data_IF_360949805080
#
_entry.id   IF_360949805080
#
_cell.length_a   1.000
_cell.length_b   1.000
_cell.length_c   1.000
_cell.angle_alpha   90.00
_cell.angle_beta   90.00
_cell.angle_gamma   90.00
#
_symmetry.space_group_name_H-M   'P 1'
#
loop_
_entity.id
_entity.type
_entity.pdbx_description
1 polymer ?
#
# COMPACT_ATOMS: atom_id res chain seq x y z
N UNK A 1 20.75 13.19 7.70
CA UNK A 1 20.27 12.62 9.28
C UNK A 1 20.61 11.16 9.02
N UNK A 2 21.60 10.10 10.78
CA UNK A 2 21.54 8.90 10.45
C UNK A 2 19.66 8.43 11.16
N UNK A 3 19.37 7.28 10.34
CA UNK A 3 18.32 6.53 11.01
C UNK A 3 17.84 6.41 12.05
N UNK A 4 16.98 7.03 13.00
CA UNK A 4 16.89 7.18 14.53
C UNK A 4 15.05 6.04 14.56
N UNK A 5 15.67 4.28 14.28
CA UNK A 5 14.38 3.48 14.42
C UNK A 5 13.68 3.88 15.97
N UNK A 6 14.14 4.19 16.85
CA UNK A 6 13.58 4.81 18.56
C UNK A 6 12.44 6.28 18.15
N UNK A 7 12.85 6.91 17.15
CA UNK A 7 12.04 8.23 16.74
C UNK A 7 11.35 7.50 16.02
N UNK A 8 11.28 6.86 14.64
CA UNK A 8 10.04 6.32 14.02
C UNK A 8 9.18 5.54 14.51
N UNK A 9 9.37 4.38 15.81
CA UNK A 9 8.58 3.59 15.94
C UNK A 9 7.96 4.46 17.26
N UNK A 10 8.26 5.68 17.86
CA UNK A 10 7.74 6.68 18.64
C UNK A 10 6.84 7.27 17.74
N UNK A 11 6.88 7.66 16.99
CA UNK A 11 6.25 9.15 15.90
C UNK A 11 4.69 8.20 15.39
N UNK A 12 5.43 6.61 15.04
CA UNK A 12 4.22 5.84 14.02
C UNK A 12 3.25 5.29 15.29
N UNK A 13 3.87 4.92 15.60
CA UNK A 13 2.95 3.81 16.54
C UNK A 13 2.41 4.76 17.89
N UNK A 14 3.13 5.16 18.74
CA UNK A 14 3.51 5.84 20.21
C UNK A 14 2.75 4.87 21.06
N UNK A 15 3.26 3.87 21.77
CA UNK A 15 2.75 2.31 22.18
C UNK A 15 2.91 3.17 23.84
N UNK A 16 1.82 2.97 24.29
CA UNK A 16 1.40 2.95 26.02
C UNK A 16 1.38 2.44 26.89
N UNK A 17 1.55 2.30 27.88
CA UNK A 17 1.48 1.83 28.88
C UNK A 17 0.08 0.63 28.99
N UNK A 18 0.75 -0.56 29.22
CA UNK A 18 -0.02 -1.64 29.13
C UNK A 18 0.12 -2.17 27.96
N UNK A 19 -0.02 -1.64 26.59
CA UNK A 19 0.34 -2.43 25.59
C UNK A 19 1.53 -3.79 25.33
N UNK A 20 1.21 -4.49 24.18
CA UNK A 20 1.34 -5.80 24.21
C UNK A 20 2.31 -5.84 22.72
N UNK A 21 3.38 -5.59 22.37
CA UNK A 21 3.68 -5.75 21.12
C UNK A 21 4.55 -6.77 20.45
N UNK A 22 4.03 -7.22 18.97
CA UNK A 22 4.27 -8.01 18.62
C UNK A 22 5.17 -7.79 17.54
N UNK A 23 6.47 -8.19 16.85
CA UNK A 23 7.64 -8.21 16.05
C UNK A 23 7.22 -9.34 15.42
N UNK A 24 7.18 -9.60 13.80
CA UNK A 24 6.71 -10.65 13.47
C UNK A 24 7.48 -10.64 11.72
N UNK A 25 7.83 -11.84 11.10
CA UNK A 25 8.60 -12.06 10.13
C UNK A 25 8.71 -13.43 9.25
N UNK A 26 8.54 -13.83 8.51
CA UNK A 26 8.38 -14.51 7.71
C UNK A 26 9.50 -15.19 7.10
N UNK A 27 9.98 -16.61 7.44
CA UNK A 27 10.79 -17.57 7.04
C UNK A 27 10.51 -18.68 6.10
N UNK A 28 11.05 -18.69 5.12
CA UNK A 28 11.10 -19.75 3.81
C UNK A 28 11.35 -21.56 4.45
N UNK A 29 9.91 -21.96 4.19
CA UNK A 29 10.21 -23.17 4.67
C UNK A 29 10.54 -24.31 3.61
N UNK A 30 11.02 -23.65 2.93
CA UNK A 30 11.72 -24.59 1.18
C UNK A 30 12.92 -24.48 1.21
N UNK A 31 13.56 -25.56 1.40
CA UNK A 31 15.29 -25.62 1.29
C UNK A 31 15.89 -24.91 -0.31
N UNK A 32 16.88 -24.22 -0.14
CA UNK A 32 17.18 -23.16 -1.06
C UNK A 32 16.31 -22.04 -1.32
N UNK A 33 15.79 -21.63 -0.41
CA UNK A 33 14.69 -20.26 -0.69
C UNK A 33 15.30 -18.83 0.36
N UNK A 34 16.41 -19.11 1.06
CA UNK A 34 16.34 -18.67 1.93
C UNK A 34 17.30 -17.58 1.18
N UNK A 35 17.25 -15.93 0.69
CA UNK A 35 17.84 -15.36 0.33
C UNK A 35 18.52 -14.21 1.34
N UNK A 36 19.69 -13.82 0.62
CA UNK A 36 20.41 -12.97 1.37
C UNK A 36 19.23 -11.65 2.17
N UNK A 37 17.92 -11.25 1.02
CA UNK A 37 17.27 -10.55 1.50
C UNK A 37 16.14 -11.18 2.47
N UNK A 38 15.77 -12.33 2.87
CA UNK A 38 15.41 -12.88 3.71
C UNK A 38 15.88 -12.31 5.34
N UNK A 39 17.09 -13.07 5.23
CA UNK A 39 18.36 -13.06 6.01
C UNK A 39 18.36 -11.56 6.65
N UNK A 40 17.94 -10.57 5.89
CA UNK A 40 18.63 -9.30 6.47
C UNK A 40 17.10 -8.90 6.97
N UNK A 41 16.02 -8.81 6.33
CA UNK A 41 14.52 -8.94 6.89
C UNK A 41 14.69 -9.39 8.30
N UNK A 42 14.93 -10.67 8.54
CA UNK A 42 15.16 -11.32 10.07
C UNK A 42 15.83 -10.40 10.72
N UNK A 43 17.38 -10.23 10.23
CA UNK A 43 17.88 -8.84 11.33
C UNK A 43 17.33 -7.79 11.35
N UNK A 44 16.70 -6.97 10.32
CA UNK A 44 16.11 -5.72 10.67
C UNK A 44 14.64 -6.39 11.81
N UNK A 45 14.32 -7.30 11.76
CA UNK A 45 12.63 -7.56 12.75
C UNK A 45 13.52 -8.00 14.01
N UNK A 46 14.46 -8.72 14.39
CA UNK A 46 15.51 -8.22 15.51
C UNK A 46 15.76 -7.05 15.94
N UNK A 47 16.25 -6.01 15.21
CA UNK A 47 16.60 -5.07 15.58
C UNK A 47 15.16 -4.13 16.14
N UNK A 48 14.28 -4.34 15.39
CA UNK A 48 12.82 -3.63 15.85
C UNK A 48 12.45 -4.04 16.66
N UNK A 49 12.65 -5.51 16.96
CA UNK A 49 12.07 -6.10 18.37
C UNK A 49 12.75 -5.80 19.60
N UNK A 50 14.04 -5.57 19.28
CA UNK A 50 14.80 -5.27 20.49
C UNK A 50 14.54 -3.31 20.80
N UNK A 51 14.38 -2.83 19.64
CA UNK A 51 14.35 -1.17 19.86
C UNK A 51 13.21 -1.09 20.70
N UNK A 52 12.22 -1.99 20.10
CA UNK A 52 10.37 -1.58 21.09
C UNK A 52 10.93 -2.58 22.34
N UNK A 53 11.28 -3.31 22.56
CA UNK A 53 11.48 -3.56 23.96
C UNK A 53 12.40 -2.48 25.03
N UNK A 54 13.11 -2.19 24.21
CA UNK A 54 13.93 -1.35 25.01
C UNK A 54 13.04 -0.06 25.70
N UNK A 55 12.30 0.65 24.41
CA UNK A 55 11.13 1.42 24.72
C UNK A 55 10.45 1.20 25.90
N UNK A 56 10.01 -0.52 25.32
CA UNK A 56 9.14 -1.05 26.63
C UNK A 56 9.64 -1.03 28.47
N UNK A 57 10.33 -0.65 28.40
CA UNK A 57 11.46 -0.81 30.18
C UNK A 57 10.46 0.73 30.58
N UNK A 58 10.92 1.91 29.40
CA UNK A 58 10.74 2.99 30.02
C UNK A 58 8.77 3.78 30.29
N UNK A 59 8.23 2.79 29.12
CA UNK A 59 6.75 3.19 28.81
C UNK A 59 5.57 2.32 29.50
N UNK A 60 6.24 1.11 30.13
CA UNK A 60 5.33 0.48 30.87
C UNK A 60 4.55 -0.39 29.80
N UNK A 61 4.97 -0.61 28.80
CA UNK A 61 4.46 -1.94 28.07
C UNK A 61 5.17 -3.08 27.76
N UNK A 62 4.72 -4.35 27.14
CA UNK A 62 5.32 -5.47 26.93
C UNK A 62 5.81 -5.86 25.54
N UNK A 63 6.93 -6.55 25.40
CA UNK A 63 7.05 -6.90 23.89
C UNK A 63 7.69 -8.36 24.07
N UNK A 64 6.37 -9.13 23.30
CA UNK A 64 7.13 -10.81 22.75
C UNK A 64 8.09 -10.62 22.14
N UNK A 65 8.60 -11.85 22.43
CA UNK A 65 9.67 -12.34 21.40
C UNK A 65 9.48 -12.36 20.19
N UNK A 66 10.57 -12.10 18.99
CA UNK A 66 10.38 -12.21 17.82
C UNK A 66 9.56 -13.43 17.38
N UNK A 67 8.25 -13.75 16.72
CA UNK A 67 7.34 -14.22 16.29
C UNK A 67 7.94 -14.56 14.73
N UNK A 68 8.25 -15.88 14.58
CA UNK A 68 8.75 -16.15 13.10
C UNK A 68 7.97 -17.34 12.80
N UNK A 69 7.19 -17.23 11.18
CA UNK A 69 6.69 -18.35 10.24
C UNK A 69 6.63 -18.51 9.49
N UNK A 70 6.33 -19.64 8.84
CA UNK A 70 6.13 -20.13 7.42
C UNK A 70 5.98 -19.62 6.06
N UNK A 71 6.53 -19.15 5.33
CA UNK A 71 6.49 -17.56 4.38
C UNK A 71 4.73 -18.28 3.64
N UNK A 72 4.15 -17.24 3.38
CA UNK A 72 2.71 -17.79 2.90
C UNK A 72 2.82 -17.84 1.26
N UNK A 73 3.87 -17.96 0.56
CA UNK A 73 4.02 -17.72 -1.08
C UNK A 73 3.15 -17.29 -1.38
N UNK A 74 2.58 -15.73 -1.45
CA UNK A 74 1.19 -14.75 -1.59
C UNK A 74 0.94 -14.14 -1.07
N UNK A 75 1.05 -12.35 -1.54
CA UNK A 75 0.68 -11.70 -1.05
C UNK A 75 -0.88 -11.87 -0.52
N UNK A 76 -1.40 -11.16 0.79
CA UNK A 76 -3.09 -11.13 1.06
C UNK A 76 -3.30 -12.90 1.29
N UNK A 77 -2.34 -13.65 0.97
CA UNK A 77 -2.49 -15.22 1.84
C UNK A 77 -3.11 -15.24 3.29
N UNK A 78 -4.01 -16.22 4.14
CA UNK A 78 -3.78 -16.24 5.59
C UNK A 78 -2.33 -16.76 6.23
N UNK A 79 -2.36 -16.11 7.37
CA UNK A 79 -1.05 -16.70 8.48
C UNK A 79 -1.48 -17.93 8.16
N UNK A 80 0.30 -18.70 8.40
CA UNK A 80 0.06 -20.52 9.09
C UNK A 80 -0.07 -20.42 10.45
N UNK A 81 -1.15 -21.50 10.66
CA UNK A 81 -1.75 -21.80 12.19
C UNK A 81 -0.56 -21.81 12.86
N UNK A 82 0.75 -22.44 12.64
CA UNK A 82 2.05 -22.52 13.89
C UNK A 82 3.04 -21.54 13.55
N UNK A 83 4.12 -20.96 14.13
CA UNK A 83 4.94 -19.87 14.46
C UNK A 83 5.92 -20.54 15.66
N UNK A 84 6.80 -20.02 15.92
CA UNK A 84 7.60 -20.10 16.43
C UNK A 84 7.85 -18.77 17.21
N UNK A 85 8.04 -18.49 18.64
CA UNK A 85 8.40 -17.19 19.28
C UNK A 85 9.58 -18.02 20.36
N UNK A 86 10.84 -17.32 20.76
CA UNK A 86 11.83 -17.96 22.00
C UNK A 86 12.09 -19.44 21.65
N UNK A 87 11.89 -19.65 20.41
CA UNK A 87 12.27 -21.19 20.02
C UNK A 87 10.68 -22.69 20.72
N UNK A 88 10.06 -22.01 20.77
CA UNK A 88 8.77 -22.62 21.61
C UNK A 88 7.80 -22.90 20.26
N UNK A 89 6.95 -23.46 19.65
CA UNK A 89 6.12 -23.83 18.86
C UNK A 89 5.06 -22.96 19.67
N UNK A 90 4.33 -22.05 18.53
CA UNK A 90 2.90 -20.99 18.96
C UNK A 90 1.82 -20.84 17.93
N UNK A 91 0.92 -20.89 18.51
CA UNK A 91 -0.29 -20.72 17.49
C UNK A 91 -0.42 -18.91 16.88
N UNK A 92 -0.19 -18.96 16.03
CA UNK A 92 0.21 -17.12 15.35
C UNK A 92 -0.99 -16.79 15.89
N UNK A 93 -2.43 -17.30 15.64
CA UNK A 93 -3.45 -16.27 15.82
C UNK A 93 -3.66 -15.80 17.12
N UNK A 94 -3.46 -17.22 18.23
CA UNK A 94 -3.30 -17.11 19.75
C UNK A 94 -2.33 -15.46 20.03
N UNK A 95 -0.98 -15.45 19.01
CA UNK A 95 -0.23 -14.54 19.78
C UNK A 95 -0.93 -13.75 19.26
N UNK A 96 -1.43 -13.22 18.71
CA UNK A 96 -1.43 -11.82 17.65
C UNK A 96 -2.89 -11.18 18.60
N UNK A 97 -3.65 -12.44 18.53
CA UNK A 97 -4.82 -11.83 19.06
C UNK A 97 -4.38 -11.52 20.79
N UNK A 98 -3.02 -11.72 21.65
CA UNK A 98 -2.73 -11.00 22.57
C UNK A 98 -2.17 -10.41 22.52
N UNK A 99 -1.71 -9.70 21.42
CA UNK A 99 -1.21 -8.26 21.05
C UNK A 99 -2.19 -7.68 20.94
N UNK A 100 -1.16 -5.66 21.20
CA UNK A 100 -2.25 -4.95 20.97
C UNK A 100 -1.93 -4.01 19.90
N UNK A 101 -0.25 -4.06 19.53
CA UNK A 101 0.64 -4.00 18.34
C UNK A 101 1.09 -4.84 17.85
N UNK A 102 0.89 -5.14 16.44
CA UNK A 102 1.97 -5.99 15.37
C UNK A 102 2.41 -5.47 13.93
N UNK A 103 3.93 -5.44 14.42
CA UNK A 103 4.52 -5.20 12.57
C UNK A 103 5.46 -6.03 12.15
N UNK A 104 5.25 -6.33 10.80
CA UNK A 104 5.10 -7.14 10.14
C UNK A 104 6.06 -7.01 9.11
N UNK A 105 7.64 -7.65 9.16
CA UNK A 105 8.63 -7.48 8.40
C UNK A 105 9.37 -8.70 7.43
N UNK A 106 8.63 -8.50 6.35
CA UNK A 106 7.88 -9.91 5.95
C UNK A 106 7.98 -10.08 4.24
N UNK A 107 8.33 -10.96 3.24
CA UNK A 107 8.53 -11.14 1.98
C UNK A 107 7.20 -10.83 1.09
N UNK A 108 5.96 -11.49 2.34
CA UNK A 108 4.51 -11.58 1.54
C UNK A 108 4.07 -10.71 2.13
N UNK A 109 2.76 -9.84 1.75
CA UNK A 109 2.08 -9.00 2.08
C UNK A 109 1.16 -9.87 3.81
N UNK A 110 1.10 -9.37 4.77
CA UNK A 110 0.21 -9.90 5.67
C UNK A 110 -1.01 -9.17 6.03
N UNK A 111 -1.37 -7.85 5.35
CA UNK A 111 -2.32 -6.68 5.65
C UNK A 111 -3.74 -7.41 5.29
N UNK A 112 -3.92 -8.12 4.41
CA UNK A 112 -5.51 -8.56 4.55
C UNK A 112 -5.50 -9.79 5.87
N UNK A 113 -4.96 -10.52 6.36
CA UNK A 113 -4.97 -11.24 7.04
C UNK A 113 -5.09 -10.24 8.32
N UNK A 114 -3.88 -9.27 8.58
CA UNK A 114 -4.21 -8.54 9.85
C UNK A 114 -5.27 -7.34 9.52
N UNK A 115 -5.66 -7.10 8.76
CA UNK A 115 -7.31 -6.51 8.92
C UNK A 115 -8.22 -7.00 9.17
N UNK A 116 -7.92 -8.86 9.18
CA UNK A 116 -9.48 -9.69 9.33
C UNK A 116 -9.44 -9.60 10.69
N UNK A 117 -7.87 -9.76 11.55
CA UNK A 117 -7.87 -9.49 13.22
C UNK A 117 -8.40 -7.93 13.76
N UNK A 118 -8.31 -7.27 13.21
CA UNK A 118 -8.60 -5.98 13.36
C UNK A 118 -10.38 -5.76 14.03
N UNK A 119 -10.52 -6.76 12.75
CA UNK A 119 -12.61 -7.27 13.06
C UNK A 119 -12.85 -7.95 14.13
N UNK A 120 -11.85 -8.78 14.76
CA UNK A 120 -11.91 -9.87 16.03
C UNK A 120 -11.13 -9.32 17.02
N UNK A 121 -10.09 -8.24 17.15
CA UNK A 121 -10.14 -7.08 18.26
C UNK A 121 -9.98 -5.59 18.11
N UNK A 122 -10.91 -5.43 18.40
CA UNK A 122 -10.97 -3.70 18.63
C UNK A 122 -10.00 -2.88 19.43
N UNK A 123 -8.86 -3.64 20.02
CA UNK A 123 -7.86 -3.68 20.35
C UNK A 123 -6.38 -3.52 19.61
N UNK A 124 -6.99 -3.90 18.72
CA UNK A 124 -5.44 -4.41 17.77
C UNK A 124 -5.39 -3.39 16.28
N UNK A 125 -4.13 -3.45 16.51
CA UNK A 125 -3.33 -2.33 15.55
C UNK A 125 -2.28 -3.02 14.99
N UNK A 126 -1.88 -2.86 13.01
CA UNK A 126 -0.48 -3.33 12.86
C UNK A 126 -0.02 -2.65 11.60
N UNK A 127 0.88 -3.16 11.41
CA UNK A 127 1.75 -2.60 9.68
C UNK A 127 2.34 -3.10 9.45
N UNK A 128 2.26 -3.83 7.99
CA UNK A 128 2.45 -4.38 7.11
C UNK A 128 3.77 -3.79 6.39
N UNK A 129 4.98 -4.75 6.16
CA UNK A 129 5.82 -3.86 5.73
C UNK A 129 6.36 -5.20 4.53
N UNK A 130 5.41 -5.54 3.06
CA UNK A 130 5.94 -6.78 2.56
C UNK A 130 6.97 -6.30 1.59
N UNK A 131 8.14 -7.31 1.61
CA UNK A 131 9.51 -6.54 0.63
C UNK A 131 9.83 -5.50 1.06
N UNK A 132 10.36 -5.09 2.36
CA UNK A 132 11.05 -3.97 3.14
C UNK A 132 12.70 -4.89 2.89
N UNK A 133 13.45 -3.49 2.72
CA UNK A 133 14.59 -3.84 2.53
C UNK A 133 15.40 -3.01 3.34
N UNK A 134 16.80 -3.11 3.59
CA UNK A 134 17.57 -2.28 5.08
C UNK A 134 17.36 -0.88 4.39
N UNK A 135 18.24 -0.68 2.88
CA UNK A 135 18.01 0.47 2.51
C UNK A 135 17.03 1.36 2.77
N UNK A 136 15.89 0.99 2.96
CA UNK A 136 14.69 1.91 3.21
C UNK A 136 14.45 2.26 4.69
N UNK A 137 15.74 2.36 5.58
CA UNK A 137 15.79 2.96 6.82
C UNK A 137 16.58 4.06 6.43
N UNK A 138 16.95 3.96 5.51
CA UNK A 138 17.56 5.45 4.53
C UNK A 138 17.01 6.35 3.87
N UNK A 139 16.21 5.67 3.59
CA UNK A 139 15.09 5.96 2.47
C UNK A 139 13.77 6.79 2.83
N UNK A 140 12.53 6.17 2.49
CA UNK A 140 11.52 6.13 2.98
C UNK A 140 11.29 5.86 4.39
N UNK A 141 11.63 5.03 4.70
CA UNK A 141 11.60 4.92 6.26
C UNK A 141 12.00 6.04 7.45
N UNK A 142 13.17 6.43 6.77
CA UNK A 142 14.11 7.64 7.42
C UNK A 142 13.32 9.05 7.10
N UNK A 143 11.92 9.36 6.50
CA UNK A 143 11.65 10.77 6.66
C UNK A 143 10.73 11.32 8.19
N UNK A 144 10.65 12.60 8.09
CA UNK A 144 9.71 13.44 8.99
C UNK A 144 7.91 12.57 8.69
N UNK A 145 8.05 11.80 9.48
CA UNK A 145 6.29 11.01 9.69
C UNK A 145 5.10 12.55 9.58
N UNK A 146 5.75 13.38 10.26
CA UNK A 146 5.02 14.73 10.81
C UNK A 146 4.72 15.40 9.87
N UNK A 147 5.76 15.66 8.68
CA UNK A 147 5.78 15.98 7.36
C UNK A 147 5.12 15.24 6.43
N UNK A 148 5.01 14.20 5.84
CA UNK A 148 4.53 12.72 5.36
C UNK A 148 3.07 13.07 5.49
N UNK A 149 2.34 13.34 6.95
CA UNK A 149 1.22 13.39 7.06
C UNK A 149 0.50 14.70 6.97
N UNK A 150 1.45 15.74 7.29
CA UNK A 150 1.13 17.02 7.08
C UNK A 150 0.97 17.14 5.41
N UNK A 151 1.47 16.50 4.26
CA UNK A 151 1.70 16.55 2.86
C UNK A 151 -0.08 15.31 2.50
N UNK A 152 -0.07 14.56 2.99
CA UNK A 152 -1.09 13.67 3.18
C UNK A 152 -2.33 14.62 3.54
N UNK A 153 -2.46 15.49 4.15
CA UNK A 153 -3.22 15.92 4.41
C UNK A 153 -4.28 17.18 3.67
N UNK A 154 -2.63 17.81 3.17
CA UNK A 154 -3.05 18.58 1.69
C UNK A 154 -3.64 18.06 0.34
N UNK A 155 -3.27 16.75 0.09
CA UNK A 155 -3.74 16.19 -0.49
C UNK A 155 -5.07 15.56 -0.54
N UNK A 156 -5.41 15.07 0.37
CA UNK A 156 -6.90 15.19 1.05
C UNK A 156 -8.19 16.00 0.77
N UNK A 157 -7.24 17.09 1.56
CA UNK A 157 -8.07 18.78 0.84
C UNK A 157 -8.40 18.74 -0.24
N UNK A 158 -6.84 18.67 -1.12
CA UNK A 158 -7.24 18.83 -2.63
C UNK A 158 -8.16 17.98 -3.15
N UNK A 159 -8.37 16.79 -2.56
CA UNK A 159 -9.61 15.86 -3.70
C UNK A 159 -11.14 15.95 -2.99
N UNK A 160 -10.93 16.57 -1.44
CA UNK A 160 -11.90 16.82 -1.48
C UNK A 160 -13.36 17.05 -2.27
N UNK A 161 -14.02 16.44 -2.11
CA UNK A 161 -15.33 17.25 -2.78
C UNK A 161 -15.46 17.37 -4.88
N UNK A 162 -13.98 16.44 -5.08
CA UNK A 162 -14.09 16.58 -6.42
C UNK A 162 -14.79 15.67 -6.77
N UNK A 163 -15.52 15.93 -8.30
CA UNK A 163 -16.05 15.09 -9.40
C UNK A 163 -15.34 14.09 -10.16
N UNK A 164 -14.40 14.46 -10.51
CA UNK A 164 -13.23 14.13 -10.94
C UNK A 164 -11.57 14.82 -11.15
N UNK A 165 -11.26 13.63 -11.36
CA UNK A 165 -9.37 13.85 -11.33
C UNK A 165 -8.57 13.74 -12.65
N UNK A 166 -8.37 14.41 -13.91
CA UNK A 166 -7.27 14.70 -14.69
C UNK A 166 -6.18 14.54 -14.63
N UNK A 167 -5.71 13.46 -15.38
CA UNK A 167 -4.32 12.87 -15.29
C UNK A 167 -4.08 13.10 -16.50
N UNK A 168 -2.64 13.88 -16.96
CA UNK A 168 -1.40 13.97 -18.55
C UNK A 168 -0.78 13.03 -17.63
N UNK A 169 0.20 12.44 -18.74
CA UNK A 169 1.05 11.38 -18.83
C UNK A 169 2.23 11.91 -19.39
N UNK A 170 3.45 11.87 -19.16
CA UNK A 170 4.40 12.46 -19.98
C UNK A 170 4.51 11.98 -21.62
N UNK A 171 4.00 10.84 -22.19
CA UNK A 171 3.60 10.40 -23.04
C UNK A 171 2.81 11.19 -23.72
N UNK A 172 1.94 12.20 -23.18
CA UNK A 172 0.65 13.21 -23.86
C UNK A 172 -0.50 12.10 -24.11
N UNK A 173 -0.63 10.88 -23.19
CA UNK A 173 -1.86 10.52 -22.86
C UNK A 173 -2.60 10.88 -21.77
N UNK A 174 -3.73 10.57 -22.06
CA UNK A 174 -4.61 11.49 -20.47
C UNK A 174 -5.88 10.42 -20.14
N UNK A 175 -6.08 10.21 -18.81
CA UNK A 175 -7.25 9.87 -18.22
C UNK A 175 -8.04 10.46 -16.84
N UNK A 176 -9.16 10.97 -17.04
CA UNK A 176 -9.93 11.05 -16.46
C UNK A 176 -10.68 9.98 -15.50
N UNK A 177 -10.32 10.14 -13.94
CA UNK A 177 -11.04 9.33 -13.13
C UNK A 177 -12.36 10.33 -12.41
N UNK A 178 -13.13 9.45 -12.75
CA UNK A 178 -14.52 9.81 -11.57
C UNK A 178 -14.32 9.74 -10.04
N UNK A 179 -14.47 11.10 -9.57
CA UNK A 179 -14.48 10.60 -7.89
C UNK A 179 -15.97 11.36 -7.44
N UNK A 180 -16.93 11.07 -8.66
CA UNK A 180 -17.93 11.54 -7.57
C UNK A 180 -18.66 10.30 -6.42
N UNK A 181 -19.35 10.70 -5.57
CA UNK A 181 -19.44 9.70 -4.52
C UNK A 181 -18.32 9.00 -4.02
N UNK A 182 -17.75 9.22 -3.63
CA UNK A 182 -15.83 8.97 -3.12
C UNK A 182 -15.30 9.81 -2.20
N UNK A 183 -14.89 9.25 -1.46
CA UNK A 183 -13.84 10.13 -0.12
C UNK A 183 -12.46 9.79 -0.18
N UNK A 184 -11.48 10.66 -0.09
CA UNK A 184 -10.20 10.17 -0.01
C UNK A 184 -9.68 9.64 1.61
N UNK A 185 -8.99 8.76 1.09
CA UNK A 185 -8.70 8.08 2.72
C UNK A 185 -6.55 8.30 2.14
N UNK A 186 -6.43 8.06 3.97
CA UNK A 186 -5.25 8.68 3.70
C UNK A 186 -4.01 7.73 4.50
N UNK A 187 -3.31 7.11 4.04
CA UNK A 187 -2.11 6.58 5.17
C UNK A 187 -0.95 7.62 5.29
N UNK A 188 -1.12 8.11 6.40
CA UNK A 188 -0.12 9.01 6.88
C UNK A 188 1.00 8.32 7.47
N UNK A 189 0.82 6.87 7.58
CA UNK A 189 1.73 6.40 8.80
C UNK A 189 1.58 6.84 10.43
N UNK A 190 0.60 7.48 10.62
CA UNK A 190 0.16 7.70 12.02
C UNK A 190 -0.61 6.81 12.76
N UNK A 191 -0.09 5.58 13.46
CA UNK A 191 -1.15 4.00 14.21
C UNK A 191 -1.12 4.28 15.37
N UNK A 192 -1.48 5.23 16.34
CA UNK A 192 -1.59 5.20 17.86
C UNK A 192 -2.64 3.94 18.51
N UNK A 193 -2.80 3.66 19.45
CA UNK A 193 -3.72 3.16 20.25
C UNK A 193 -4.82 3.61 19.83
N UNK A 194 -5.98 3.12 19.97
CA UNK A 194 -7.57 4.08 19.45
C UNK A 194 -7.81 4.43 18.11
N UNK A 195 -6.47 4.45 17.53
CA UNK A 195 -6.73 5.31 16.17
C UNK A 195 -8.34 5.07 15.37
N UNK A 196 -8.97 5.34 15.00
CA UNK A 196 -10.59 5.69 14.69
C UNK A 196 -10.29 5.77 12.67
N UNK A 197 -11.13 4.91 12.43
CA UNK A 197 -10.89 4.06 10.81
C UNK A 197 -9.71 3.21 10.59
N UNK A 198 -8.78 2.66 9.88
CA UNK A 198 -7.98 1.71 9.48
C UNK A 198 -6.86 1.58 10.77
N UNK A 199 -7.09 0.25 10.82
CA UNK A 199 -5.96 0.30 12.20
C UNK A 199 -4.85 -0.88 11.48
N UNK A 200 -4.50 -0.99 10.15
CA UNK A 200 -3.77 -1.57 9.62
C UNK A 200 -2.86 -0.37 8.31
N UNK A 201 -1.39 0.01 8.49
CA UNK A 201 -1.13 0.31 7.58
C UNK A 201 0.21 -0.45 6.85
N UNK A 202 0.79 0.28 5.93
CA UNK A 202 1.84 -0.70 5.20
C UNK A 202 2.83 0.35 5.54
N UNK A 203 4.16 0.51 6.07
CA UNK A 203 5.68 0.86 6.47
C UNK A 203 6.57 1.00 5.32
N UNK A 204 6.77 2.06 5.03
CA UNK A 204 6.83 2.73 5.20
C UNK A 204 5.43 3.66 4.22
N UNK A 205 4.95 4.68 4.77
CA UNK A 205 3.80 5.04 4.39
C UNK A 205 3.83 6.33 3.76
N UNK A 206 2.74 7.22 3.30
CA UNK A 206 2.93 8.69 3.03
C UNK A 206 1.85 8.77 1.15
N UNK A 207 0.55 8.05 1.60
CA UNK A 207 0.11 8.59 0.32
C UNK A 207 -1.69 9.18 0.65
N UNK A 208 -1.94 9.72 -0.38
CA UNK A 208 -3.69 9.90 -0.10
C UNK A 208 -4.34 9.65 -1.23
N UNK A 209 -5.26 8.57 -0.87
CA UNK A 209 -5.62 7.26 -2.36
C UNK A 209 -7.23 7.74 -2.25
N UNK A 210 -7.92 7.22 -3.41
CA UNK A 210 -9.41 7.26 -3.55
C UNK A 210 -9.53 6.14 -4.50
N UNK A 211 -10.60 5.20 -4.71
CA UNK A 211 -11.37 4.45 -5.27
C UNK A 211 -11.70 5.42 -6.28
N UNK A 212 -11.64 5.36 -7.44
CA UNK A 212 -12.77 5.65 -8.15
C UNK A 212 -14.49 5.53 -8.72
N UNK A 213 -15.14 6.41 -9.14
CA UNK A 213 -16.12 5.67 -8.50
C UNK A 213 -16.68 4.05 -9.73
N UNK A 214 -17.43 3.14 -9.33
CA UNK A 214 -17.06 2.27 -10.17
C UNK A 214 -18.62 2.15 -10.96
N UNK A 215 -19.34 2.84 -11.26
CA UNK A 215 -20.73 2.69 -11.53
C UNK A 215 -21.81 2.03 -11.00
N UNK A 216 -21.74 2.00 -9.68
CA UNK A 216 -22.26 0.92 -9.21
C UNK A 216 -24.05 1.35 -9.14
N UNK A 217 -24.28 2.81 -9.11
CA UNK A 217 -25.59 3.31 -9.05
C UNK A 217 -26.02 3.43 -9.91
N UNK A 218 -27.34 2.79 -10.00
CA UNK A 218 -28.48 2.64 -11.33
C UNK A 218 -28.82 3.92 -12.14
N UNK A 219 -28.67 4.10 -13.29
CA UNK A 219 -28.97 4.73 -14.30
C UNK A 219 -27.76 5.94 -14.24
N UNK A 220 -26.95 5.43 -13.36
CA UNK A 220 -25.28 7.12 -13.52
C UNK A 220 -23.55 5.84 -13.27
N UNK A 221 -23.70 5.61 -14.80
CA UNK A 221 -21.92 4.79 -15.42
C UNK A 221 -21.30 5.68 -14.72
N UNK A 222 -20.06 5.34 -14.37
CA UNK A 222 -18.88 5.66 -14.25
C UNK A 222 -18.36 6.76 -15.42
N UNK A 223 -18.15 7.83 -15.41
CA UNK A 223 -17.22 8.41 -16.21
C UNK A 223 -16.12 8.31 -16.36
N UNK A 224 -15.35 7.60 -15.72
CA UNK A 224 -13.92 7.40 -15.55
C UNK A 224 -13.77 6.78 -16.69
N UNK A 225 -12.74 7.44 -17.88
CA UNK A 225 -12.25 7.27 -19.37
C UNK A 225 -10.93 7.81 -19.38
N UNK A 226 -10.33 7.11 -20.38
CA UNK A 226 -9.01 7.91 -21.07
C UNK A 226 -7.98 6.62 -21.48
N UNK A 227 -6.90 7.02 -21.52
CA UNK A 227 -5.37 6.36 -21.89
C UNK A 227 -4.61 6.12 -20.71
N UNK A 228 -4.05 5.27 -20.17
CA UNK A 228 -2.83 5.18 -19.56
C UNK A 228 -1.79 4.32 -20.28
N UNK A 229 -0.96 4.90 -20.17
CA UNK A 229 0.28 4.62 -20.48
C UNK A 229 1.05 3.54 -19.84
N UNK A 230 1.70 2.34 -19.70
CA UNK A 230 2.66 1.66 -19.29
C UNK A 230 3.65 1.36 -19.69
N UNK A 231 4.91 1.48 -19.12
CA UNK A 231 6.75 1.50 -20.33
C UNK A 231 7.15 0.51 -19.28
N UNK A 232 7.12 -0.36 -19.95
CA UNK A 232 8.32 -1.64 -19.47
C UNK A 232 9.40 -1.96 -20.03
N UNK A 233 10.76 -1.72 -19.90
CA UNK A 233 12.38 -1.67 -20.50
C UNK A 233 11.52 -0.75 -21.91
N UNK A 234 11.81 -1.29 -23.28
CA UNK A 234 11.55 -0.61 -24.46
C UNK A 234 10.07 -0.35 -24.67
N UNK A 235 8.93 -1.66 -24.27
CA UNK A 235 8.27 -1.65 -24.78
C UNK A 235 7.18 -0.44 -24.38
N UNK A 236 6.24 -0.03 -24.52
CA UNK A 236 4.70 0.80 -24.25
C UNK A 236 3.77 0.25 -24.75
N UNK A 237 2.93 -0.05 -23.26
CA UNK A 237 1.64 -0.26 -23.70
C UNK A 237 0.68 0.93 -23.47
N UNK A 238 -0.24 0.33 -23.82
CA UNK A 238 -1.60 1.35 -23.59
C UNK A 238 -2.87 0.64 -23.00
N UNK A 239 -3.31 1.31 -22.10
CA UNK A 239 -4.43 0.48 -21.63
C UNK A 239 -6.00 1.60 -21.68
N UNK A 240 -6.54 1.29 -22.77
CA UNK A 240 -7.80 2.47 -22.87
C UNK A 240 -9.14 1.64 -22.04
N UNK A 241 -9.26 3.06 -21.29
CA UNK A 241 -10.12 3.45 -20.16
C UNK A 241 -11.69 3.46 -20.57
N UNK A 242 -12.72 2.90 -20.01
CA UNK A 242 -14.25 3.49 -20.23
C UNK A 242 -15.05 2.79 -18.94
N UNK A 243 -15.78 3.56 -18.13
CA UNK A 243 -16.55 3.35 -17.67
C UNK A 243 -15.80 2.59 -16.18
N UNK A 244 -14.53 3.28 -16.18
CA UNK A 244 -14.22 2.56 -14.83
C UNK A 244 -13.24 1.03 -15.57
N UNK A 245 -13.26 0.39 -16.74
CA UNK A 245 -12.57 -0.70 -16.64
C UNK A 245 -12.09 -0.63 -18.00
N UNK A 246 -10.51 -1.63 -17.99
CA UNK A 246 -9.54 -1.37 -19.30
C UNK A 246 -10.34 -2.05 -19.89
N UNK A 247 -10.52 -1.28 -20.96
CA UNK A 247 -11.61 -2.34 -22.46
C UNK A 247 -10.69 -2.66 -23.83
N UNK A 248 -9.28 -2.26 -23.71
CA UNK A 248 -8.59 -2.47 -24.75
C UNK A 248 -7.11 -2.20 -24.04
N UNK A 249 -6.11 -3.35 -24.16
CA UNK A 249 -4.55 -3.08 -24.00
C UNK A 249 -4.22 -3.19 -25.68
N UNK A 250 -3.49 -2.11 -25.70
CA UNK A 250 -2.43 -1.92 -26.85
C UNK A 250 -1.52 -1.71 -26.97
N UNK A 251 -0.57 -2.86 -27.87
CA UNK A 251 0.67 -2.49 -27.89
C UNK A 251 0.87 -4.03 -28.56
N UNK A 252 2.25 -4.49 -29.51
CA UNK A 252 2.24 -5.69 -29.94
C UNK A 252 3.52 -6.40 -29.36
N UNK A 253 4.06 -5.93 -28.59
CA UNK A 253 5.02 -6.70 -27.54
C UNK A 253 4.74 -7.85 -26.64
N UNK A 254 5.90 -7.95 -25.77
CA UNK A 254 5.26 -9.18 -25.17
C UNK A 254 4.80 -8.46 -23.64
N UNK A 255 5.43 -7.30 -23.30
CA UNK A 255 4.18 -6.44 -22.16
C UNK A 255 2.43 -6.63 -22.46
N UNK A 256 2.25 -5.93 -23.91
CA UNK A 256 1.15 -5.97 -23.74
C UNK A 256 0.35 -7.36 -24.27
N UNK A 257 1.08 -8.57 -24.49
CA UNK A 257 0.40 -9.88 -24.89
C UNK A 257 0.50 -10.28 -23.57
N UNK A 258 1.48 -9.96 -22.16
CA UNK A 258 1.14 -10.41 -20.73
C UNK A 258 0.03 -9.81 -20.35
N UNK A 259 -0.06 -8.40 -20.31
CA UNK A 259 -1.22 -7.76 -19.83
C UNK A 259 -2.50 -7.88 -20.40
N UNK A 260 -2.71 -8.44 -21.34
CA UNK A 260 -3.88 -8.64 -22.20
C UNK A 260 -4.18 -10.24 -21.65
N UNK A 261 -3.63 -11.49 -21.37
CA UNK A 261 -3.38 -12.32 -21.25
C UNK A 261 -4.18 -12.39 -19.19
N UNK A 262 -3.20 -11.42 -18.57
CA UNK A 262 -4.04 -11.18 -17.56
C UNK A 262 -5.01 -10.58 -16.95
N UNK A 263 -5.92 -9.94 -18.15
CA UNK A 263 -7.31 -9.30 -18.26
C UNK A 263 -8.45 -10.04 -18.76
N UNK A 264 -7.64 -10.86 -19.67
CA UNK A 264 -8.94 -12.03 -20.22
C UNK A 264 -8.56 -13.22 -19.16
N UNK A 265 -8.10 -13.91 -17.99
CA UNK A 265 -7.90 -14.68 -16.93
C UNK A 265 -8.70 -14.39 -15.58
N UNK A 266 -9.25 -12.70 -15.56
CA UNK A 266 -10.50 -12.73 -14.86
C UNK A 266 -10.91 -11.24 -15.09
N UNK A 267 -12.13 -10.90 -15.65
CA UNK A 267 -12.69 -9.83 -16.32
C UNK A 267 -12.78 -8.62 -14.99
N UNK A 268 -12.52 -9.66 -13.79
CA UNK A 268 -12.27 -8.31 -12.49
C UNK A 268 -11.45 -7.56 -12.24
N UNK A 269 -10.21 -7.79 -12.74
CA UNK A 269 -8.32 -7.27 -13.00
C UNK A 269 -8.56 -6.11 -13.98
N UNK A 270 -10.27 -6.01 -15.03
CA UNK A 270 -9.90 -5.08 -15.44
C UNK A 270 -10.57 -3.17 -14.81
N UNK A 271 -11.04 -3.64 -13.72
CA UNK A 271 -11.52 -2.41 -12.77
C UNK A 271 -10.46 -1.51 -12.84
N UNK A 272 -10.60 -0.09 -12.72
CA UNK A 272 -9.62 0.83 -11.79
C UNK A 272 -10.00 0.94 -10.41
N UNK A 273 -9.00 0.19 -9.63
CA UNK A 273 -9.20 -0.07 -8.11
C UNK A 273 -8.70 0.77 -7.50
N UNK A 274 -7.79 1.77 -8.06
CA UNK A 274 -7.35 3.27 -7.16
C UNK A 274 -6.76 4.13 -7.96
N UNK A 275 -6.50 5.50 -7.48
CA UNK A 275 -6.01 6.51 -7.95
C UNK A 275 -5.23 7.12 -6.47
N UNK A 276 -4.04 7.25 -6.69
CA UNK A 276 -3.08 7.55 -5.46
C UNK A 276 -2.16 8.60 -5.41
N UNK A 277 -1.70 9.37 -4.47
CA UNK A 277 -0.40 10.22 -4.21
C UNK A 277 0.67 9.90 -3.48
N UNK A 278 1.23 9.14 -3.94
CA UNK A 278 2.89 9.14 -2.47
C UNK A 278 3.55 10.17 -2.44
N UNK A 279 3.87 10.80 -1.46
CA UNK A 279 4.13 12.18 -0.63
C UNK A 279 5.29 11.70 -0.09
N UNK A 280 6.11 10.98 0.17
CA UNK A 280 7.07 10.75 0.96
C UNK A 280 8.05 10.69 0.19
N UNK A 281 9.04 12.24 0.49
CA UNK A 281 10.28 12.64 -0.28
C UNK A 281 11.35 11.70 0.24
N UNK A 282 11.53 10.88 1.05
CA UNK A 282 12.63 10.38 1.01
C UNK A 282 12.44 9.09 0.68
N UNK A 283 11.27 8.95 -0.12
CA UNK A 283 11.34 7.54 -1.16
C UNK A 283 11.88 7.45 -2.94
N UNK A 284 12.48 6.46 -2.74
CA UNK A 284 12.98 5.86 -3.72
C UNK A 284 12.91 4.81 -4.65
N UNK A 285 12.67 5.22 -5.83
CA UNK A 285 11.96 4.35 -7.04
C UNK A 285 13.18 3.47 -7.92
N UNK A 286 12.88 2.22 -6.71
CA UNK A 286 13.88 1.05 -7.39
C UNK A 286 13.16 -0.34 -7.98
N UNK A 287 12.07 0.24 -8.20
CA UNK A 287 11.40 -1.41 -8.52
C UNK A 287 10.39 -2.24 -7.75
N UNK A 288 11.10 -1.65 -6.35
CA UNK A 288 10.42 -2.39 -5.15
C UNK A 288 8.79 -1.62 -4.57
N UNK A 289 7.61 -1.61 -5.17
CA UNK A 289 6.36 -1.53 -5.25
C UNK A 289 5.85 -0.66 -3.94
N UNK A 290 5.97 -1.54 -2.42
CA UNK A 290 5.94 -0.87 -1.44
C UNK A 290 6.66 0.32 -0.84
N UNK A 291 7.99 0.97 -1.35
CA UNK A 291 8.72 2.02 -1.88
C UNK A 291 8.46 2.96 -2.78
N UNK A 292 8.28 2.69 -3.89
CA UNK A 292 7.87 3.05 -4.94
C UNK A 292 6.62 4.09 -5.20
N UNK A 293 5.48 2.73 -4.62
CA UNK A 293 4.34 3.63 -4.79
C UNK A 293 4.14 5.01 -3.71
N UNK A 294 4.70 5.26 -2.78
CA UNK A 294 4.95 6.27 -1.78
C UNK A 294 5.76 7.67 -2.47
N UNK A 295 6.15 7.41 -2.97
CA UNK A 295 7.31 8.55 -4.27
C UNK A 295 6.54 9.45 -5.19
N UNK A 296 5.40 8.74 -5.48
CA UNK A 296 4.18 9.72 -6.80
C UNK A 296 3.32 9.56 -6.38
N UNK A 297 3.00 9.63 -7.88
CA UNK A 297 1.21 9.06 -8.04
C UNK A 297 1.10 7.65 -8.67
N UNK A 298 0.38 7.30 -8.53
CA UNK A 298 0.50 5.74 -9.28
C UNK A 298 -1.71 5.16 -9.21
N UNK A 299 -1.76 4.44 -9.86
CA UNK A 299 -3.05 3.70 -10.13
C UNK A 299 -3.15 2.22 -9.82
N UNK A 300 -3.80 1.45 -9.28
CA UNK A 300 -4.84 0.40 -9.34
C UNK A 300 -5.08 -0.13 -9.94
N UNK A 301 -5.33 -1.81 -11.05
CA UNK A 301 -6.18 -2.72 -11.19
C UNK A 301 -6.50 -3.60 -10.13
N UNK A 302 -7.97 -4.11 -10.09
CA UNK A 302 -8.52 -5.17 -9.69
C UNK A 302 -9.35 -5.01 -8.11
N UNK A 303 -8.94 -5.49 -7.47
CA UNK A 303 -9.89 -5.52 -5.85
C UNK A 303 -10.04 -4.07 -5.44
N UNK A 304 -11.05 -3.70 -5.26
CA UNK A 304 -11.34 -2.45 -4.45
C UNK A 304 -11.88 -2.32 -3.08
N UNK A 305 -12.84 -3.28 -2.74
CA UNK A 305 -13.66 -3.42 -1.43
C UNK A 305 -12.79 -2.94 -0.44
N UNK A 306 -11.83 -3.71 0.04
CA UNK A 306 -10.80 -3.09 1.27
C UNK A 306 -10.61 -1.44 0.96
N UNK A 307 -10.70 -0.72 0.17
CA UNK A 307 -10.17 0.30 0.09
C UNK A 307 -11.24 1.41 -0.24
N UNK A 308 -13.17 0.90 0.13
CA UNK A 308 -13.90 1.46 -0.49
C UNK A 308 -14.64 1.53 -1.37
N UNK A 309 -14.21 0.57 -2.15
CA UNK A 309 -14.97 0.39 -3.42
C UNK A 309 -16.64 -0.86 -3.37
N UNK A 310 -16.32 -1.34 -4.95
CA UNK A 310 -17.37 -2.60 -4.60
C UNK A 310 -16.90 -4.09 -5.35
N UNK A 311 -15.93 -3.80 -5.99
CA UNK A 311 -15.44 -4.91 -6.64
C UNK A 311 -14.48 -5.92 -5.41
N UNK A 312 -15.45 -6.80 -4.79
CA UNK A 312 -14.70 -8.03 -4.20
C UNK A 312 -13.65 -9.35 -4.91
N UNK A 313 -13.92 -10.16 -3.60
CA UNK A 313 -13.28 -11.14 -3.80
C UNK A 313 -14.53 -12.35 -4.67
N UNK A 314 -15.58 -12.11 -4.67
CA UNK A 314 -16.76 -12.64 -5.25
C UNK A 314 -16.79 -12.15 -6.70
N UNK A 315 -16.26 -11.03 -7.00
CA UNK A 315 -16.76 -10.92 -8.47
C UNK A 315 -15.60 -11.14 -9.60
N UNK A 316 -14.25 -11.78 -8.52
CA UNK A 316 -13.33 -12.58 -9.39
C UNK A 316 -13.78 -14.09 -9.59
N UNK A 317 -13.64 -14.56 -10.86
CA UNK A 317 -13.62 -15.84 -11.44
C UNK A 317 -12.93 -16.99 -10.35
N UNK A 318 -12.11 -16.79 -9.90
CA UNK A 318 -11.15 -17.65 -8.53
C UNK A 318 -10.24 -16.81 -7.57
N UNK A 319 -10.70 -17.69 -6.39
CA UNK A 319 -9.13 -16.82 -4.86
C UNK A 319 -8.28 -16.60 -5.93
N UNK A 320 -7.54 -17.42 -6.98
CA UNK A 320 -6.36 -17.28 -6.99
C UNK A 320 -6.61 -16.29 -8.10
N UNK A 321 -6.87 -15.76 -8.85
CA UNK A 321 -7.00 -14.99 -10.15
C UNK A 321 -7.33 -13.72 -8.92
N UNK A 322 -7.84 -13.29 -7.69
CA UNK A 322 -7.82 -11.89 -6.81
C UNK A 322 -6.70 -11.52 -6.95
N UNK A 323 -6.71 -9.49 -7.55
CA UNK A 323 -5.54 -9.42 -7.62
C UNK A 323 -5.88 -7.57 -7.15
N UNK A 324 -4.97 -7.25 -6.09
CA UNK A 324 -4.48 -5.88 -6.63
C UNK A 324 -3.14 -5.07 -7.08
N UNK A 325 -3.12 -4.48 -7.81
CA UNK A 325 -1.85 -4.30 -8.69
C UNK A 325 -1.70 -2.58 -9.04
N UNK A 326 -0.98 -2.47 -8.60
CA UNK A 326 -0.48 -1.17 -8.19
C UNK A 326 0.38 -0.99 -9.64
N UNK A 327 0.56 0.37 -10.26
CA UNK A 327 1.36 0.64 -11.24
C UNK A 327 1.99 2.05 -11.14
N UNK A 328 3.16 2.68 -10.99
CA UNK A 328 3.92 4.01 -10.11
C UNK A 328 4.28 4.58 -11.22
N UNK A 329 4.18 6.29 -11.45
CA UNK A 329 4.63 7.35 -12.40
C UNK A 329 5.58 8.26 -11.08
N UNK A 330 6.01 7.90 -10.57
CA UNK A 330 7.15 8.59 -9.84
C UNK A 330 8.17 9.19 -10.40
N UNK A 331 9.04 9.90 -9.92
CA UNK A 331 9.90 10.69 -10.49
C UNK A 331 11.22 9.53 -10.53
N UNK A 332 11.94 8.59 -11.56
CA UNK A 332 12.29 7.82 -11.14
C UNK A 332 11.90 6.19 -12.72
N UNK A 333 10.75 7.17 -12.49
CA UNK A 333 10.18 5.64 -13.89
C UNK A 333 9.76 6.36 -14.95
N UNK A 334 9.68 5.33 -15.83
CA UNK A 334 9.97 5.55 -17.42
C UNK A 334 9.01 6.34 -17.85
N UNK A 335 7.65 7.00 -17.00
CA UNK A 335 6.82 7.47 -17.14
C UNK A 335 6.09 8.48 -16.44
N UNK A 336 6.09 9.58 -16.08
CA UNK A 336 5.74 10.42 -15.01
C UNK A 336 4.46 11.03 -14.91
N UNK A 337 3.36 11.36 -14.45
CA UNK A 337 2.17 12.70 -14.57
C UNK A 337 2.95 13.86 -15.05
N UNK A 338 3.16 14.50 -16.30
CA UNK A 338 2.87 15.93 -15.97
C UNK A 338 1.69 17.01 -15.48
N UNK A 339 0.38 16.58 -15.40
CA UNK A 339 -0.48 17.56 -14.71
C UNK A 339 -1.46 16.77 -14.20
N UNK A 340 -1.86 17.22 -13.02
CA UNK A 340 -3.00 16.37 -12.07
C UNK A 340 -3.47 17.07 -11.66
N UNK A 341 -4.84 17.43 -11.89
CA UNK A 341 -5.99 18.24 -11.55
C UNK A 341 -7.01 17.69 -11.08
N UNK A 342 -7.44 18.12 -9.66
CA UNK A 342 -8.80 17.72 -8.57
C UNK A 342 -10.15 18.90 -9.19
N UNK A 343 -11.20 18.51 -9.83
CA UNK A 343 -12.28 19.31 -10.25
C UNK A 343 -13.10 19.10 -9.23
N UNK A 344 -13.61 20.20 -8.74
CA UNK A 344 -15.29 20.13 -8.07
C UNK A 344 -15.78 21.24 -8.60
N UNK A 345 -17.12 21.07 -8.03
CA UNK A 345 -17.74 21.79 -9.05
C UNK A 345 -17.69 23.43 -9.33
N UNK A 346 -17.43 24.10 -7.87
CA UNK A 346 -16.73 25.60 -8.16
C UNK A 346 -14.79 25.68 -7.76
N UNK A 347 -14.38 24.62 -8.40
CA UNK A 347 -12.90 24.56 -8.36
C UNK A 347 -11.96 23.78 -8.84
N UNK A 348 -10.92 24.20 -9.16
CA UNK A 348 -9.61 23.43 -10.06
C UNK A 348 -8.53 23.25 -8.95
N UNK A 349 -7.87 22.72 -8.41
CA UNK A 349 -6.99 22.26 -7.80
C UNK A 349 -6.19 21.33 -8.45
N UNK A 350 -4.94 21.91 -8.95
CA UNK A 350 -3.63 21.36 -10.01
C UNK A 350 -3.09 21.20 -8.47
N UNK A 351 -2.72 19.63 -8.55
CA UNK A 351 -1.77 18.92 -7.47
C UNK A 351 -0.57 18.61 -7.87
N UNK A 352 -0.39 18.58 -9.25
CA UNK A 352 1.12 18.00 -9.67
C UNK A 352 1.33 18.55 -11.51
N UNK A 353 2.28 19.39 -11.51
CA UNK A 353 2.95 19.95 -12.54
C UNK A 353 4.56 19.49 -13.11
N UNK A 354 4.44 18.78 -14.30
CA UNK A 354 6.06 18.55 -14.25
C UNK A 354 6.14 17.47 -13.44
N UNK A 355 5.87 16.36 -13.00
CA UNK A 355 6.39 15.69 -12.57
C UNK A 355 6.82 15.96 -10.84
N UNK A 356 6.19 16.97 -10.57
CA UNK A 356 6.64 16.74 -8.89
C UNK A 356 4.94 17.62 -8.92
N UNK A 357 4.85 17.90 -7.06
CA UNK A 357 4.34 18.63 -6.41
C UNK A 357 3.80 19.80 -6.09
N UNK A 358 2.39 20.48 -6.04
CA UNK A 358 2.59 22.06 -6.38
C UNK A 358 1.80 22.58 -5.17
N UNK A 359 1.26 21.42 -4.10
CA UNK A 359 0.80 21.82 -3.00
C UNK A 359 1.61 22.10 -2.39
N UNK A 360 3.15 21.52 -2.24
CA UNK A 360 4.09 21.95 -0.86
C UNK A 360 5.44 22.21 -1.40
#
# INVERSE_FOLDING_TARGET
MAFDLVKLLADVFDPEAGEVVTVACDVPDQPGKDTPAWAERRGMAREWQQAFAALGRGRGFSVNPLLLYPATWANGAELPETGSMGGATVQVEEVLLGSTLAVFLTQFSATAALDGLTKKKKDFRAASMPGVERRMERTALAADYREVARRCRLLAEALAGAASLEVTFSTGHSCTFDLRYRQAEVDDGFLPRGKKGDRVINLPSGETFIVPYEGERPAEPSLTRGVIPLRDGRETVLFRVERNRVVRTEGEGEVARKMRAVFAADPARTNIAEVAFGCNDWAEVTGNVLEDEKAGFHWAYGRSDHLGGVVGVRDFLSPNTVVHQDIVYARGNPVVVTEAVAVASDRRTRIMRNGAYVLF
#
